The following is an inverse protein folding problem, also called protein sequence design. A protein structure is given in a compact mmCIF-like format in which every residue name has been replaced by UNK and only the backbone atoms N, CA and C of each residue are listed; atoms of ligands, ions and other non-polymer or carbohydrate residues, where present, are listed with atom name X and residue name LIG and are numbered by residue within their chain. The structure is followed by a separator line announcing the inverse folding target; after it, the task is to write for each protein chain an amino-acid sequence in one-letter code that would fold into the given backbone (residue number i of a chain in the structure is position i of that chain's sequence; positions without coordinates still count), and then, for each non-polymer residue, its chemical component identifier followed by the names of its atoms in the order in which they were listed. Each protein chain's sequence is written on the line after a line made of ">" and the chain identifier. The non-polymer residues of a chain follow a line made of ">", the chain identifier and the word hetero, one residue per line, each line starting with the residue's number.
data_IF_498060839218
#
_entry.id   IF_498060839218
#
_cell.length_a   1.000
_cell.length_b   1.000
_cell.length_c   1.000
_cell.angle_alpha   90.00
_cell.angle_beta   90.00
_cell.angle_gamma   90.00
#
_symmetry.space_group_name_H-M   'P 1'
#
loop_
_entity.id
_entity.type
_entity.pdbx_description
1 polymer ?
#
# COMPACT_ATOMS: atom_id res chain seq x y z
N UNK A 1 -12.93 -11.32 13.04
CA UNK A 1 -14.42 -12.08 11.98
C UNK A 1 -14.60 -12.99 11.51
N UNK A 2 -16.21 -13.52 11.40
CA UNK A 2 -16.91 -14.89 11.18
C UNK A 2 -17.07 -14.56 10.06
N UNK A 3 -15.86 -15.14 8.92
CA UNK A 3 -16.83 -15.30 7.59
C UNK A 3 -17.39 -17.10 7.18
N UNK A 4 -18.64 -16.14 6.95
CA UNK A 4 -19.18 -17.62 6.23
C UNK A 4 -18.59 -18.38 5.20
N UNK A 5 -18.99 -19.92 5.17
CA UNK A 5 -18.06 -20.28 4.04
C UNK A 5 -18.19 -20.16 2.67
N UNK A 6 -19.89 -19.90 2.85
CA UNK A 6 -20.47 -19.82 1.61
C UNK A 6 -20.07 -18.40 0.61
N UNK A 7 -19.99 -17.70 1.53
CA UNK A 7 -19.57 -16.37 1.56
C UNK A 7 -18.21 -16.19 1.04
N UNK A 8 -17.02 -16.61 1.38
CA UNK A 8 -16.15 -17.09 1.35
C UNK A 8 -15.59 -17.60 -0.36
N UNK A 9 -16.29 -18.32 -0.51
CA UNK A 9 -16.38 -19.41 -2.00
C UNK A 9 -16.59 -18.32 -3.22
N UNK A 10 -17.21 -17.47 -3.27
CA UNK A 10 -17.81 -16.28 -3.95
C UNK A 10 -16.70 -15.30 -3.92
N UNK A 11 -15.76 -15.09 -3.38
CA UNK A 11 -14.93 -14.29 -3.33
C UNK A 11 -13.80 -14.70 -4.25
N UNK A 12 -13.23 -13.42 -4.87
CA UNK A 12 -11.92 -13.99 -5.62
C UNK A 12 -10.70 -14.21 -4.53
N UNK A 13 -9.72 -14.61 -5.45
CA UNK A 13 -8.47 -15.18 -4.50
C UNK A 13 -8.12 -14.04 -3.80
N UNK A 14 -7.50 -13.15 -4.47
CA UNK A 14 -6.89 -11.88 -4.06
C UNK A 14 -7.59 -11.18 -2.67
N UNK A 15 -8.79 -11.17 -2.88
CA UNK A 15 -9.39 -10.53 -1.72
C UNK A 15 -9.71 -11.34 -0.62
N UNK A 16 -9.20 -12.21 -0.49
CA UNK A 16 -9.17 -13.44 0.45
C UNK A 16 -7.57 -13.81 1.24
N UNK A 17 -6.84 -13.18 0.01
CA UNK A 17 -5.68 -13.30 0.66
C UNK A 17 -5.45 -12.02 1.04
N UNK A 18 -5.75 -10.91 1.02
CA UNK A 18 -5.99 -9.45 1.35
C UNK A 18 -6.42 -10.04 3.13
N UNK A 19 -7.91 -10.49 2.92
CA UNK A 19 -8.59 -10.70 4.55
C UNK A 19 -7.24 -11.19 5.46
N UNK A 20 -6.73 -12.87 4.98
CA UNK A 20 -5.98 -13.98 6.15
C UNK A 20 -4.92 -12.97 6.06
N UNK A 21 -4.67 -12.25 5.44
CA UNK A 21 -2.96 -11.73 5.35
C UNK A 21 -2.65 -10.33 6.97
N UNK A 22 -4.12 -9.89 6.96
CA UNK A 22 -4.31 -9.07 8.42
C UNK A 22 -3.87 -9.44 9.56
N UNK A 23 -3.29 -8.65 10.02
CA UNK A 23 -2.68 -8.97 11.38
C UNK A 23 -4.38 -8.78 12.48
N UNK A 24 -4.32 -9.09 13.68
CA UNK A 24 -6.11 -8.37 13.85
C UNK A 24 -5.77 -7.01 14.37
N UNK A 25 -6.55 -6.13 14.03
CA UNK A 25 -6.79 -5.12 14.21
C UNK A 25 -6.66 -4.51 15.19
N UNK A 26 -5.26 -3.52 15.80
CA UNK A 26 -4.99 -3.27 16.75
C UNK A 26 -6.10 -1.68 17.42
N UNK A 27 -6.98 -1.39 16.32
CA UNK A 27 -7.61 -0.16 16.27
C UNK A 27 -8.62 -0.45 15.28
N UNK A 28 -10.08 0.47 15.53
CA UNK A 28 -10.96 0.89 14.83
C UNK A 28 -11.00 1.46 13.76
N UNK A 29 -9.75 2.77 13.69
CA UNK A 29 -9.96 3.86 12.61
C UNK A 29 -8.62 3.45 12.07
N UNK A 30 -8.46 3.12 10.73
CA UNK A 30 -7.55 3.54 9.63
C UNK A 30 -7.13 4.71 9.94
N UNK A 31 -5.95 5.32 9.65
CA UNK A 31 -4.99 6.38 9.29
C UNK A 31 -5.72 7.20 7.98
N UNK A 32 -6.43 6.69 7.19
CA UNK A 32 -6.74 7.12 5.93
C UNK A 32 -8.09 7.43 6.58
N UNK A 33 -9.15 6.97 7.22
CA UNK A 33 -10.33 7.17 7.95
C UNK A 33 -9.77 9.04 8.76
N UNK A 34 -9.01 8.79 9.54
CA UNK A 34 -8.55 9.77 10.30
C UNK A 34 -8.56 11.02 9.03
N UNK A 35 -7.76 11.35 8.60
CA UNK A 35 -7.16 11.70 7.44
C UNK A 35 -8.58 12.28 6.24
N UNK A 36 -9.42 11.30 6.36
CA UNK A 36 -10.58 11.66 5.61
C UNK A 36 -11.71 12.72 6.27
N UNK A 37 -11.86 12.33 7.32
CA UNK A 37 -12.58 12.90 8.23
C UNK A 37 -12.28 14.07 8.80
N UNK A 38 -10.90 14.97 8.71
CA UNK A 38 -10.12 15.55 9.09
C UNK A 38 -10.30 16.75 7.96
N UNK A 39 -10.14 16.28 6.77
CA UNK A 39 -10.14 17.12 5.41
C UNK A 39 -11.72 17.77 5.68
N UNK A 40 -12.98 16.79 5.66
CA UNK A 40 -14.45 16.96 5.73
C UNK A 40 -14.14 18.23 7.14
N UNK A 41 -13.67 18.02 8.41
CA UNK A 41 -14.01 19.04 9.10
C UNK A 41 -13.17 20.07 8.84
N UNK A 42 -12.40 20.51 8.16
CA UNK A 42 -11.44 21.36 7.98
C UNK A 42 -11.86 21.89 6.41
N UNK A 43 -13.35 21.53 6.15
CA UNK A 43 -13.78 21.83 4.56
C UNK A 43 -12.78 22.35 3.43
N UNK A 44 -11.66 20.94 3.75
CA UNK A 44 -10.39 20.78 1.97
C UNK A 44 -11.22 20.45 0.79
N UNK A 45 -11.20 21.03 0.13
CA UNK A 45 -10.93 19.92 -1.81
C UNK A 45 -10.61 18.50 -1.40
N UNK A 46 -11.07 17.09 -1.48
CA UNK A 46 -10.78 16.05 -0.93
C UNK A 46 -10.65 15.77 -2.89
N UNK A 47 -9.29 15.08 -3.00
CA UNK A 47 -9.35 14.86 -4.48
C UNK A 47 -8.78 13.32 -4.41
N UNK A 48 -9.17 12.61 -5.34
CA UNK A 48 -8.54 10.65 -5.08
C UNK A 48 -7.21 11.13 -6.18
N UNK A 49 -6.27 10.38 -5.88
CA UNK A 49 -5.17 10.34 -6.49
C UNK A 49 -5.20 9.53 -7.71
N UNK A 50 -6.14 8.54 -7.52
CA UNK A 50 -6.83 6.92 -8.39
C UNK A 50 -7.83 7.09 -8.32
N UNK A 51 -8.99 6.40 -9.10
CA UNK A 51 -9.79 5.95 -9.27
C UNK A 51 -10.35 4.56 -8.99
N UNK A 52 -11.67 4.46 -8.31
CA UNK A 52 -11.83 3.46 -7.70
C UNK A 52 -11.60 1.66 -8.23
N UNK A 53 -11.61 2.06 -9.99
CA UNK A 53 -11.30 1.49 -11.09
C UNK A 53 -9.51 0.95 -10.97
N UNK A 54 -9.36 2.04 -11.00
CA UNK A 54 -7.78 1.97 -11.26
C UNK A 54 -6.95 1.46 -9.91
N UNK A 55 -7.47 1.34 -8.76
CA UNK A 55 -6.88 0.98 -7.43
C UNK A 55 -7.14 -0.23 -7.56
N UNK A 56 -8.55 -1.05 -7.72
CA UNK A 56 -8.88 -2.22 -7.14
C UNK A 56 -8.75 -2.85 -8.99
N UNK A 57 -9.11 -2.61 -9.87
CA UNK A 57 -8.86 -3.00 -11.31
C UNK A 57 -7.35 -3.98 -11.48
N UNK A 58 -5.97 -3.34 -10.46
CA UNK A 58 -4.87 -3.61 -10.85
C UNK A 58 -4.93 -5.67 -10.10
N UNK A 59 -5.50 -5.66 -9.45
CA UNK A 59 -5.66 -7.08 -8.57
C UNK A 59 -6.46 -8.37 -9.76
N UNK A 60 -6.98 -7.15 -10.65
CA UNK A 60 -7.39 -8.16 -12.05
C UNK A 60 -7.03 -8.66 -13.08
N UNK A 61 -5.17 -7.53 -13.03
CA UNK A 61 -4.28 -8.20 -14.09
C UNK A 61 -3.50 -9.51 -13.69
N UNK A 62 -3.66 -10.32 -12.17
CA UNK A 62 -3.31 -11.44 -11.97
C UNK A 62 -4.20 -12.60 -12.12
N UNK A 63 -3.74 -13.35 -12.99
CA UNK A 63 -4.01 -15.05 -13.21
C UNK A 63 -4.97 -15.71 -12.18
N UNK A 64 -5.89 -16.38 -12.41
CA UNK A 64 -6.18 -17.08 -11.16
C UNK A 64 -5.60 -17.74 -10.10
N UNK A 65 -4.93 -18.69 -10.96
CA UNK A 65 -3.76 -19.34 -10.84
C UNK A 65 -2.52 -18.59 -9.73
N UNK A 66 -1.98 -17.22 -10.45
CA UNK A 66 -1.44 -16.18 -9.33
C UNK A 66 -2.37 -15.95 -7.90
N UNK A 67 -3.10 -15.65 -8.91
CA UNK A 67 -4.01 -15.20 -7.29
C UNK A 67 -4.02 -16.66 -6.59
N UNK A 68 -4.36 -17.81 -6.68
CA UNK A 68 -4.44 -19.13 -5.89
C UNK A 68 -2.67 -19.27 -5.33
N UNK A 69 -1.76 -18.87 -5.62
CA UNK A 69 -0.32 -18.80 -5.24
C UNK A 69 -0.28 -17.77 -3.92
N UNK A 70 -0.86 -16.51 -4.36
CA UNK A 70 -0.97 -15.94 -3.14
C UNK A 70 -1.45 -16.05 -2.04
N UNK A 71 -2.71 -16.37 -1.92
CA UNK A 71 -3.84 -17.10 -1.06
C UNK A 71 -2.67 -17.99 -0.09
N UNK A 72 -2.68 -18.95 -1.15
CA UNK A 72 -1.73 -20.54 -0.39
C UNK A 72 -0.39 -19.85 0.27
N UNK A 73 0.07 -18.82 0.31
CA UNK A 73 1.11 -18.06 0.40
C UNK A 73 1.20 -17.71 1.90
N UNK A 74 -0.19 -16.37 1.92
CA UNK A 74 -0.83 -16.31 3.01
C UNK A 74 -1.44 -17.24 4.18
N UNK A 75 -1.97 -18.33 3.74
CA UNK A 75 -2.71 -19.12 4.41
C UNK A 75 -1.47 -20.01 5.11
N UNK A 76 -0.35 -19.90 4.64
CA UNK A 76 0.86 -21.08 5.24
C UNK A 76 1.46 -20.05 6.47
N UNK A 77 1.43 -18.77 6.29
CA UNK A 77 1.49 -17.91 7.79
C UNK A 77 0.80 -18.13 9.05
N UNK A 78 1.70 -18.58 10.16
CA UNK A 78 1.08 -18.50 11.58
C UNK A 78 0.73 -17.26 11.48
N UNK A 79 -0.58 -17.23 13.03
CA UNK A 79 -0.48 -15.64 13.43
C UNK A 79 0.49 -14.90 13.72
N UNK A 80 1.09 -15.68 14.68
CA UNK A 80 2.80 -15.14 15.30
C UNK A 80 3.52 -14.55 14.00
N UNK A 81 3.98 -15.38 13.16
CA UNK A 81 4.60 -15.03 11.55
C UNK A 81 4.09 -13.10 11.29
N UNK A 82 2.61 -13.54 11.19
CA UNK A 82 1.85 -11.64 10.98
C UNK A 82 2.10 -10.92 11.62
N UNK A 83 2.13 -10.89 13.03
CA UNK A 83 2.28 -10.43 13.96
C UNK A 83 3.81 -9.46 14.02
N UNK A 84 4.54 -10.45 13.96
CA UNK A 84 6.00 -9.96 14.53
C UNK A 84 6.42 -9.56 12.89
N UNK A 85 5.82 -10.08 11.80
CA UNK A 85 6.27 -9.09 10.27
C UNK A 85 5.62 -7.82 10.20
N UNK A 86 4.43 -7.35 11.16
CA UNK A 86 3.61 -6.07 10.91
C UNK A 86 4.11 -5.11 12.30
N UNK A 87 4.67 -6.07 13.22
CA UNK A 87 5.75 -5.17 14.16
C UNK A 87 7.02 -4.58 13.69
N UNK A 88 7.72 -5.51 12.96
CA UNK A 88 8.74 -4.90 12.21
C UNK A 88 8.38 -3.77 11.21
N UNK A 89 7.24 -3.67 10.10
CA UNK A 89 6.93 -2.77 9.66
C UNK A 89 6.63 -1.58 9.82
N UNK A 90 5.44 -1.49 11.58
CA UNK A 90 4.97 -0.32 12.03
C UNK A 90 6.81 0.15 12.95
N UNK A 91 7.39 -0.45 12.98
CA UNK A 91 8.68 0.65 13.54
C UNK A 91 9.36 1.04 12.66
N UNK A 92 9.87 0.45 11.62
CA UNK A 92 10.19 1.12 10.10
C UNK A 92 9.42 2.58 10.26
N UNK A 93 8.04 2.34 9.88
CA UNK A 93 7.32 3.54 10.06
C UNK A 93 7.21 4.44 10.62
N UNK A 94 7.05 4.02 12.20
CA UNK A 94 7.57 5.03 13.22
C UNK A 94 8.81 5.77 13.04
N UNK A 95 9.51 5.42 12.41
CA UNK A 95 10.95 5.91 12.28
C UNK A 95 11.01 6.82 11.11
N UNK A 96 10.06 7.25 10.21
CA UNK A 96 9.56 7.45 9.10
C UNK A 96 10.63 6.81 7.59
N UNK A 97 11.40 5.75 7.96
CA UNK A 97 12.25 5.33 6.93
C UNK A 97 11.63 4.78 5.83
N UNK A 98 11.09 5.13 4.74
CA UNK A 98 11.08 4.27 3.54
C UNK A 98 11.71 3.54 2.61
N UNK A 99 12.76 3.37 3.13
CA UNK A 99 14.08 2.39 2.40
C UNK A 99 13.46 1.32 3.27
N UNK A 100 13.52 1.50 4.57
CA UNK A 100 13.55 0.23 5.22
C UNK A 100 12.51 -0.47 5.05
N UNK A 101 11.01 -0.06 4.85
CA UNK A 101 9.55 0.02 4.74
C UNK A 101 9.89 -1.22 3.29
N UNK A 102 10.47 -0.32 2.24
CA UNK A 102 10.21 -1.50 0.70
C UNK A 102 11.12 -2.46 1.05
N UNK A 103 12.04 -2.58 1.56
CA UNK A 103 12.79 -3.40 1.81
C UNK A 103 11.95 -5.05 2.87
N UNK A 104 11.45 -4.05 3.72
CA UNK A 104 10.71 -5.42 4.50
C UNK A 104 9.79 -6.44 3.74
N UNK A 105 8.93 -5.04 3.03
CA UNK A 105 7.86 -5.62 1.89
C UNK A 105 8.57 -6.66 0.98
N UNK A 106 10.13 -6.07 0.67
CA UNK A 106 10.81 -7.37 -0.32
C UNK A 106 10.92 -8.96 0.25
N UNK A 107 11.30 -8.65 1.67
CA UNK A 107 11.91 -9.54 2.73
C UNK A 107 10.60 -10.48 2.87
N UNK A 108 9.79 -9.85 3.25
CA UNK A 108 8.46 -10.41 3.64
C UNK A 108 7.70 -11.49 2.55
N UNK A 109 7.06 -9.88 1.63
CA UNK A 109 5.87 -10.39 1.26
C UNK A 109 6.51 -11.26 -0.43
N UNK A 110 8.10 -10.23 -1.08
CA UNK A 110 9.01 -11.31 -1.60
C UNK A 110 9.64 -12.85 -1.60
N UNK A 111 9.76 -13.07 -0.07
CA UNK A 111 10.18 -14.22 0.13
C UNK A 111 9.25 -14.83 0.48
N UNK A 112 8.05 -14.88 0.42
CA UNK A 112 6.33 -15.58 -0.01
C UNK A 112 6.11 -16.35 -1.60
N UNK A 113 6.63 -15.23 -2.12
CA UNK A 113 6.02 -15.40 -3.52
C UNK A 113 7.41 -16.13 -4.61
N UNK A 114 7.04 -17.10 -5.61
CA UNK A 114 7.48 -17.11 -6.58
C UNK A 114 8.21 -15.94 -7.36
N UNK A 115 9.21 -15.43 -7.58
CA UNK A 115 9.83 -14.47 -7.96
C UNK A 115 9.77 -13.96 -9.13
N UNK A 116 8.83 -14.67 -10.24
CA UNK A 116 8.36 -13.93 -11.06
C UNK A 116 7.03 -13.05 -10.57
N UNK A 117 6.20 -14.20 -9.99
CA UNK A 117 5.22 -12.81 -9.53
C UNK A 117 5.46 -12.13 -8.40
N UNK A 118 6.46 -12.30 -7.36
CA UNK A 118 6.68 -10.48 -7.03
C UNK A 118 7.62 -9.93 -7.95
N UNK A 119 7.94 -9.93 -8.80
CA UNK A 119 8.32 -8.87 -9.89
C UNK A 119 7.21 -8.44 -10.22
N UNK A 120 6.33 -8.73 -10.83
CA UNK A 120 4.79 -8.65 -11.58
C UNK A 120 4.04 -8.09 -10.05
N UNK A 121 4.09 -8.68 -9.26
CA UNK A 121 3.27 -7.66 -8.22
C UNK A 121 4.04 -6.26 -7.87
N UNK A 122 5.31 -6.34 -7.42
CA UNK A 122 5.67 -4.91 -7.62
C UNK A 122 5.63 -3.69 -8.45
N UNK A 123 5.70 -4.48 -10.04
CA UNK A 123 5.57 -3.77 -11.11
C UNK A 123 4.07 -2.95 -10.70
N UNK A 124 2.87 -3.82 -10.47
CA UNK A 124 1.71 -3.12 -10.86
C UNK A 124 1.08 -2.55 -9.58
N UNK A 125 1.21 -3.44 -8.24
CA UNK A 125 0.64 -2.43 -7.47
C UNK A 125 1.40 -1.01 -6.43
N UNK A 126 3.03 -1.29 -7.21
CA UNK A 126 3.73 -0.01 -7.06
C UNK A 126 4.30 0.74 -7.96
N UNK A 127 5.02 0.19 -8.66
CA UNK A 127 6.06 0.86 -9.66
C UNK A 127 5.27 1.74 -10.76
N UNK A 128 4.22 0.94 -11.53
CA UNK A 128 3.02 1.59 -11.88
C UNK A 128 2.51 2.52 -11.91
N UNK A 129 1.80 2.47 -10.36
CA UNK A 129 1.13 3.48 -9.67
C UNK A 129 1.96 4.15 -9.41
N UNK A 130 2.69 4.01 -8.79
CA UNK A 130 3.92 5.29 -8.96
C UNK A 130 4.16 6.67 -9.37
N UNK A 131 3.87 6.06 -10.85
CA UNK A 131 4.40 7.16 -11.85
C UNK A 131 2.76 7.78 -11.76
N UNK A 132 1.67 6.84 -11.93
CA UNK A 132 0.52 8.08 -12.33
C UNK A 132 0.31 8.90 -11.03
N UNK A 133 0.65 8.30 -9.80
CA UNK A 133 0.28 9.20 -8.62
C UNK A 133 1.31 10.21 -8.60
N UNK A 134 2.73 10.21 -9.11
CA UNK A 134 3.71 11.15 -9.22
C UNK A 134 3.16 12.48 -9.92
N UNK A 135 2.78 11.78 -11.53
CA UNK A 135 2.15 12.96 -12.54
C UNK A 135 0.92 13.75 -11.41
N UNK A 136 0.14 12.68 -11.22
CA UNK A 136 -1.21 13.46 -10.54
C UNK A 136 -0.61 14.25 -9.45
N UNK A 137 -0.31 13.86 -8.88
CA UNK A 137 -0.11 15.04 -7.03
C UNK A 137 1.20 15.69 -7.72
N UNK A 138 2.52 16.18 -8.57
CA UNK A 138 2.43 17.14 -8.79
C UNK A 138 2.06 18.26 -9.69
N UNK A 139 1.47 17.81 -10.66
CA UNK A 139 -0.15 18.69 -10.83
C UNK A 139 -0.40 19.49 -10.58
N UNK A 140 -0.95 18.55 -9.18
CA UNK A 140 -1.98 19.42 -8.40
C UNK A 140 -1.02 20.31 -7.27
N UNK A 141 0.30 19.79 -6.90
CA UNK A 141 1.20 20.69 -6.31
C UNK A 141 1.91 21.81 -7.48
N UNK A 142 1.42 22.01 -8.80
CA UNK A 142 1.97 23.13 -9.37
C UNK A 142 1.04 24.07 -9.40
N UNK A 143 -0.17 23.65 -8.78
CA UNK A 143 -1.08 24.53 -9.04
C UNK A 143 -1.48 25.65 -7.86
N UNK A 144 -1.62 24.63 -6.72
CA UNK A 144 -1.45 25.30 -4.93
C UNK A 144 -1.38 23.98 -4.48
N UNK A 145 -0.68 24.83 -2.73
CA UNK A 145 -0.40 23.65 -1.61
C UNK A 145 -1.42 22.65 -1.88
N UNK A 146 -0.49 21.48 -1.62
CA UNK A 146 -0.88 20.10 -1.85
C UNK A 146 -0.59 19.60 -0.52
N UNK A 147 -1.65 18.90 0.12
CA UNK A 147 -1.33 18.29 1.34
C UNK A 147 -1.44 16.43 0.22
N UNK A 148 -0.62 15.47 0.00
CA UNK A 148 -0.72 14.40 -0.63
C UNK A 148 -0.56 12.95 0.80
N UNK A 149 -1.97 12.49 0.33
CA UNK A 149 -1.70 11.00 1.67
C UNK A 149 -1.55 9.94 0.40
N UNK A 150 -0.43 8.73 0.82
CA UNK A 150 -0.05 7.48 0.01
C UNK A 150 0.36 6.41 1.38
N UNK A 151 0.26 5.35 0.71
CA UNK A 151 0.42 4.28 1.42
C UNK A 151 2.67 4.84 1.13
N UNK A 152 2.82 4.20 2.76
CA UNK A 152 4.46 4.13 2.84
C UNK A 152 5.03 3.45 1.83
N UNK A 153 4.60 2.33 1.39
CA UNK A 153 5.57 1.64 0.43
C UNK A 153 5.71 2.30 -1.24
N UNK A 154 4.72 3.53 -1.30
CA UNK A 154 4.83 4.22 -2.46
C UNK A 154 5.89 5.57 -1.97
N UNK A 155 6.72 5.61 -1.14
CA UNK A 155 7.45 6.79 -1.06
C UNK A 155 8.97 6.48 -2.12
N UNK A 156 9.73 4.77 -1.39
CA UNK A 156 10.85 4.66 -2.00
C UNK A 156 10.76 3.81 -3.03
N UNK A 157 11.88 3.99 -3.63
CA UNK A 157 12.46 3.18 -4.88
C UNK A 157 13.06 4.47 -5.79
N UNK A 158 13.27 3.87 -7.38
CA UNK A 158 13.44 4.48 -8.30
C UNK A 158 11.88 5.38 -8.82
N UNK A 159 11.19 4.57 -8.75
CA UNK A 159 9.62 5.08 -9.41
C UNK A 159 8.82 5.81 -7.99
N UNK A 160 9.27 5.85 -6.97
CA UNK A 160 9.19 6.02 -5.43
C UNK A 160 8.55 7.60 -5.53
N UNK A 161 7.48 8.11 -5.17
CA UNK A 161 7.07 10.01 -4.59
C UNK A 161 8.33 10.69 -4.13
N UNK A 162 9.34 10.20 -3.34
CA UNK A 162 10.34 11.01 -2.97
C UNK A 162 11.08 10.91 -4.23
N UNK A 163 11.81 10.11 -4.83
CA UNK A 163 11.89 10.17 -6.19
C UNK A 163 11.80 11.33 -7.31
N UNK A 164 10.26 10.81 -7.42
CA UNK A 164 9.80 11.86 -8.96
C UNK A 164 9.69 13.31 -8.41
N UNK A 165 9.48 13.89 -6.70
CA UNK A 165 9.53 15.13 -6.51
C UNK A 165 10.40 15.54 -6.44
N UNK A 166 11.99 14.89 -6.11
CA UNK A 166 13.14 15.43 -6.66
C UNK A 166 13.75 15.53 -7.34
N UNK A 167 13.20 14.49 -8.34
CA UNK A 167 13.50 14.79 -10.27
C UNK A 167 12.73 16.11 -10.20
N UNK A 168 11.38 16.22 -9.78
CA UNK A 168 10.64 17.45 -10.80
C UNK A 168 11.29 18.85 -9.65
N UNK A 169 12.27 18.86 -9.39
CA UNK A 169 12.88 19.99 -8.66
C UNK A 169 12.55 20.62 -7.59
N UNK A 170 11.90 19.45 -6.72
CA UNK A 170 11.30 19.87 -5.20
C UNK A 170 12.63 20.29 -3.91
N UNK A 171 12.20 20.69 -3.77
CA UNK A 171 13.43 20.83 -2.48
C UNK A 171 12.64 19.81 -1.17
N UNK A 172 13.04 18.76 -0.86
CA UNK A 172 12.57 17.88 0.57
C UNK A 172 13.23 17.87 1.65
N UNK A 173 11.96 18.38 2.52
CA UNK A 173 12.54 18.62 4.08
C UNK A 173 11.69 17.82 4.49
N UNK A 174 12.16 16.74 5.57
CA UNK A 174 11.04 16.31 6.18
C UNK A 174 10.62 16.81 7.28
N UNK A 175 9.27 16.40 7.83
CA UNK A 175 8.58 16.73 9.09
C UNK A 175 9.18 16.24 10.07
N UNK A 176 9.62 16.85 11.22
CA UNK A 176 9.78 16.26 12.04
C UNK A 176 8.38 16.04 13.31
N UNK A 177 8.67 14.99 13.36
CA UNK A 177 7.41 13.97 13.78
C UNK A 177 8.00 14.43 16.00
N UNK A 178 7.20 15.24 16.06
CA UNK A 178 7.73 15.48 17.87
C UNK A 178 7.06 14.25 18.65
#
# INVERSE_FOLDING_TARGET
>A
HVMHLGAAMQMKPWLLAVIFDLPKPQTPFAQDNLLMTTSEDLSKNVVGIETPQEHFGVMDSFSLDEQMVMLRAVLKRTPEQKEKDFEKLMRAYLKGDAAEIANLDAQITGGMLPAPLWKKMRSKLLEERNVVMAQRSLMKANEQSTFVAVGASHLAGETGLIAAFRQAGFKLTPLNMR
#
